data_IF_618449105492
#
_entry.id   IF_618449105492
#
_cell.length_a   1.000
_cell.length_b   1.000
_cell.length_c   1.000
_cell.angle_alpha   90.00
_cell.angle_beta   90.00
_cell.angle_gamma   90.00
#
_symmetry.space_group_name_H-M   'P 1'
#
loop_
_entity.id
_entity.type
_entity.pdbx_description
1 polymer ?
#
# COMPACT_ATOMS: atom_id res chain seq x y z
N UNK A 1 5.19 25.37 7.60
CA UNK A 1 4.62 24.04 6.40
C UNK A 1 5.91 24.23 5.19
N UNK A 2 6.54 22.62 4.81
CA UNK A 2 7.38 22.61 4.24
C UNK A 2 7.02 23.19 2.56
N UNK A 3 7.43 23.27 1.36
CA UNK A 3 6.89 23.97 0.52
C UNK A 3 6.64 23.19 -0.46
N UNK A 4 7.00 21.85 -0.49
CA UNK A 4 6.28 20.58 -0.75
C UNK A 4 4.61 20.31 -0.55
N UNK A 5 4.54 20.51 0.47
CA UNK A 5 3.10 20.49 0.75
C UNK A 5 2.31 21.77 1.47
N UNK A 6 2.34 22.69 0.61
CA UNK A 6 1.89 23.85 0.54
C UNK A 6 1.24 24.52 -0.66
N UNK A 7 0.35 24.75 -1.07
CA UNK A 7 0.00 26.09 -2.12
C UNK A 7 1.21 26.85 -2.57
N UNK A 8 1.87 27.52 -3.62
CA UNK A 8 2.67 28.70 -3.52
C UNK A 8 2.00 29.30 -3.63
N UNK A 9 0.50 29.82 -3.76
CA UNK A 9 -0.46 31.07 -3.74
C UNK A 9 -1.11 30.95 -2.36
N UNK A 10 -1.26 30.24 -1.89
CA UNK A 10 -1.40 29.88 0.01
C UNK A 10 -3.01 29.63 -0.28
N UNK A 11 -3.67 28.64 -1.54
CA UNK A 11 -5.02 28.67 -1.19
C UNK A 11 -5.20 27.15 -0.20
N UNK A 12 -4.28 26.48 -0.38
CA UNK A 12 -4.28 25.17 0.51
C UNK A 12 -2.60 24.75 1.56
N UNK A 13 -3.08 23.88 2.46
CA UNK A 13 -1.90 23.76 3.54
C UNK A 13 -2.15 22.26 3.49
N UNK A 14 -1.41 21.86 3.38
CA UNK A 14 -0.98 19.70 4.49
C UNK A 14 -0.29 20.17 5.74
N UNK A 15 -1.90 19.59 6.17
CA UNK A 15 -1.65 19.69 7.98
C UNK A 15 -1.35 18.40 8.39
N UNK A 16 -1.17 16.88 7.54
CA UNK A 16 -0.54 15.64 7.59
C UNK A 16 0.09 14.90 6.59
N UNK A 17 0.59 14.33 6.79
CA UNK A 17 1.59 13.23 6.01
C UNK A 17 1.09 12.45 6.36
N UNK A 18 0.91 10.88 4.77
CA UNK A 18 0.15 9.32 5.06
C UNK A 18 0.73 8.86 3.94
N UNK A 19 1.83 7.96 4.62
CA UNK A 19 2.44 6.96 3.78
C UNK A 19 1.52 5.41 3.18
N UNK A 20 1.75 5.16 2.12
CA UNK A 20 0.88 3.78 1.58
C UNK A 20 2.11 3.26 1.34
N UNK A 21 2.36 2.21 2.54
CA UNK A 21 3.20 1.23 2.31
C UNK A 21 3.48 -0.34 2.08
N UNK A 22 4.22 -0.93 1.55
CA UNK A 22 3.81 -2.15 1.41
C UNK A 22 3.53 -2.78 2.73
N UNK A 23 2.44 -3.69 3.31
CA UNK A 23 2.26 -4.05 4.76
C UNK A 23 2.13 -5.66 4.35
N UNK A 24 3.12 -6.82 4.88
CA UNK A 24 2.95 -8.01 4.34
C UNK A 24 2.91 -8.92 6.01
N UNK A 25 2.28 -10.05 5.45
CA UNK A 25 2.35 -11.57 6.54
C UNK A 25 3.98 -11.53 6.73
N UNK A 26 3.97 -11.39 8.12
CA UNK A 26 5.73 -11.72 8.83
C UNK A 26 5.96 -12.86 8.87
N UNK A 27 5.07 -14.05 9.10
CA UNK A 27 5.39 -15.37 8.91
C UNK A 27 6.06 -15.79 7.38
N UNK A 28 4.86 -15.35 6.46
CA UNK A 28 5.10 -15.66 4.69
C UNK A 28 5.76 -14.93 3.71
N UNK A 29 6.60 -13.31 4.10
CA UNK A 29 6.97 -12.71 3.50
C UNK A 29 8.56 -12.54 4.39
N UNK A 30 9.72 -12.64 3.19
CA UNK A 30 10.68 -11.66 4.77
C UNK A 30 10.90 -10.27 3.89
N UNK A 31 11.45 -9.15 4.38
CA UNK A 31 11.94 -8.29 4.19
C UNK A 31 12.86 -8.27 2.48
N UNK A 32 13.79 -8.75 3.02
CA UNK A 32 14.59 -9.13 1.76
C UNK A 32 13.56 -9.14 0.62
N UNK A 33 12.97 -9.80 0.56
CA UNK A 33 11.72 -10.13 -0.61
C UNK A 33 10.90 -8.57 -1.64
N UNK A 34 11.04 -8.06 -0.54
CA UNK A 34 10.08 -6.58 -0.90
C UNK A 34 11.82 -5.69 -1.13
N UNK A 35 11.58 -4.80 -2.36
CA UNK A 35 11.75 -3.51 -2.91
C UNK A 35 11.00 -2.34 -3.12
N UNK A 36 10.63 -2.33 -4.29
CA UNK A 36 9.50 -1.09 -4.84
C UNK A 36 8.43 -1.39 -5.11
N UNK A 37 7.45 -0.20 -5.50
CA UNK A 37 6.14 -0.38 -5.95
C UNK A 37 6.32 -1.61 -7.06
N UNK A 38 7.21 -0.89 -8.30
CA UNK A 38 7.01 -1.57 -9.25
C UNK A 38 7.23 -3.05 -9.51
N UNK A 39 8.06 -3.76 -7.87
CA UNK A 39 8.25 -5.11 -7.93
C UNK A 39 7.34 -6.05 -7.53
N UNK A 40 6.10 -5.17 -7.49
CA UNK A 40 4.72 -6.00 -7.23
C UNK A 40 4.32 -6.48 -8.61
N UNK A 41 4.23 -6.20 -9.33
CA UNK A 41 4.19 -6.48 -10.62
C UNK A 41 4.88 -7.95 -11.04
N UNK A 42 5.79 -8.71 -10.27
CA UNK A 42 6.49 -9.37 -10.41
C UNK A 42 5.46 -10.83 -10.04
N UNK A 43 5.72 -11.74 -11.06
CA UNK A 43 4.72 -13.22 -11.39
C UNK A 43 5.19 -13.97 -10.19
N UNK A 44 6.22 -13.52 -9.08
CA UNK A 44 6.34 -14.00 -7.67
C UNK A 44 4.99 -13.89 -7.07
N UNK A 45 4.51 -12.90 -7.28
CA UNK A 45 3.69 -12.45 -6.35
C UNK A 45 2.36 -12.80 -6.68
N UNK A 46 1.92 -13.85 -8.25
CA UNK A 46 0.74 -14.00 -8.23
C UNK A 46 -0.22 -14.70 -7.41
N UNK A 47 -1.13 -14.45 -7.54
CA UNK A 47 -2.25 -14.91 -6.49
C UNK A 47 -1.98 -14.58 -4.51
N UNK A 48 -1.17 -13.29 -4.36
CA UNK A 48 -0.51 -13.26 -3.24
C UNK A 48 -0.66 -11.63 -2.78
N UNK A 49 -1.90 -11.23 -3.19
CA UNK A 49 -2.09 -9.58 -3.44
C UNK A 49 -3.37 -9.56 -3.21
N UNK A 50 -3.64 -8.75 -2.10
CA UNK A 50 -5.07 -8.01 -1.97
C UNK A 50 -5.13 -6.56 -2.41
N UNK A 51 -6.15 -5.95 -2.68
CA UNK A 51 -6.36 -4.60 -2.70
C UNK A 51 -7.50 -3.97 -2.51
N UNK A 52 -7.78 -2.88 -2.43
CA UNK A 52 -9.37 -1.92 -2.23
C UNK A 52 -9.61 -1.67 -3.52
N UNK A 53 -10.55 -1.30 -4.14
CA UNK A 53 -10.96 -0.40 -5.24
C UNK A 53 -10.16 0.36 -5.90
N UNK A 54 -9.98 0.06 -7.21
CA UNK A 54 -9.46 1.69 -8.06
C UNK A 54 -10.10 2.99 -7.64
N UNK A 55 -11.22 2.78 -7.43
CA UNK A 55 -11.86 4.28 -7.37
C UNK A 55 -11.42 4.97 -5.86
N UNK A 56 -10.31 4.03 -5.06
CA UNK A 56 -10.10 4.52 -3.83
C UNK A 56 -8.88 5.81 -4.41
N UNK A 57 -9.34 7.25 -3.80
CA UNK A 57 -8.30 8.23 -3.81
C UNK A 57 -6.58 7.87 -3.22
N UNK A 58 -6.76 7.03 -2.25
CA UNK A 58 -5.45 6.54 -2.36
C UNK A 58 -4.78 5.48 -3.08
N UNK A 59 -5.25 5.36 -4.00
CA UNK A 59 -4.84 4.44 -5.08
C UNK A 59 -4.47 4.88 -6.06
N UNK A 60 -5.60 6.15 -6.81
CA UNK A 60 -5.33 7.10 -7.57
C UNK A 60 -4.32 8.10 -7.46
N UNK A 61 -4.13 8.57 -6.23
CA UNK A 61 -2.87 9.28 -6.05
C UNK A 61 -1.65 8.45 -6.30
N UNK A 62 -1.22 7.25 -5.62
CA UNK A 62 -0.30 6.52 -5.58
C UNK A 62 0.15 6.62 -7.52
N UNK A 63 -1.16 5.74 -8.32
CA UNK A 63 -0.91 6.03 -9.47
C UNK A 63 -0.37 7.23 -10.33
N UNK A 64 -1.03 8.39 -9.75
CA UNK A 64 -0.56 9.15 -10.51
C UNK A 64 1.12 9.51 -9.89
N UNK A 65 1.22 9.69 -9.17
CA UNK A 65 2.99 9.47 -8.17
C UNK A 65 3.47 8.43 -9.88
N UNK A 66 3.54 7.20 -9.64
CA UNK A 66 3.85 6.52 -10.68
C UNK A 66 3.60 6.65 -12.07
N UNK A 67 3.07 7.90 -12.64
CA UNK A 67 2.86 8.33 -14.01
C UNK A 67 3.53 9.12 -13.79
N UNK A 68 3.60 10.21 -12.69
CA UNK A 68 4.50 11.58 -12.70
C UNK A 68 6.14 10.75 -13.12
N UNK A 69 6.87 9.99 -12.18
CA UNK A 69 8.20 9.38 -11.95
C UNK A 69 8.32 8.59 -13.02
N UNK A 70 7.28 7.71 -13.53
CA UNK A 70 8.06 6.24 -14.84
C UNK A 70 7.44 6.91 -15.85
N UNK A 71 5.94 7.79 -16.31
CA UNK A 71 5.42 7.81 -17.27
C UNK A 71 4.46 6.79 -17.43
N UNK A 72 3.48 7.06 -18.42
CA UNK A 72 1.86 6.37 -18.39
C UNK A 72 1.73 4.94 -19.19
N UNK A 73 3.00 4.86 -19.98
CA UNK A 73 3.50 3.50 -20.92
C UNK A 73 3.91 2.56 -19.40
N UNK A 74 4.68 3.09 -18.84
CA UNK A 74 5.39 1.75 -17.88
C UNK A 74 4.21 1.90 -16.70
N UNK A 75 3.64 3.01 -16.32
CA UNK A 75 2.61 2.83 -15.35
C UNK A 75 1.44 1.90 -15.55
N UNK A 76 1.35 1.81 -16.55
CA UNK A 76 0.30 1.07 -17.53
C UNK A 76 0.35 -0.43 -16.93
N UNK A 77 1.84 -0.71 -17.81
CA UNK A 77 2.11 -2.12 -17.93
C UNK A 77 2.24 -2.38 -16.31
N UNK A 78 3.12 -2.01 -15.41
CA UNK A 78 3.02 -1.84 -13.95
C UNK A 78 1.39 -2.33 -13.34
N UNK A 79 0.47 -1.50 -13.58
CA UNK A 79 -0.81 -1.67 -13.03
C UNK A 79 -1.38 -3.36 -13.91
N UNK A 80 -1.02 -3.40 -14.90
CA UNK A 80 -1.64 -5.06 -15.68
C UNK A 80 -0.92 -6.43 -14.87
N UNK A 81 0.17 -5.68 -14.45
CA UNK A 81 1.38 -6.88 -13.85
C UNK A 81 0.88 -6.87 -12.16
N UNK A 82 0.57 -6.14 -11.50
CA UNK A 82 0.18 -5.87 -10.75
C UNK A 82 -1.63 -6.68 -10.25
N UNK A 83 -2.47 -6.00 -10.97
CA UNK A 83 -3.51 -6.79 -11.10
C UNK A 83 -3.65 -8.02 -11.99
N UNK A 84 -3.09 -8.63 -12.72
CA UNK A 84 -2.87 -10.15 -12.57
C UNK A 84 -2.15 -10.69 -11.46
N UNK A 85 -1.37 -10.10 -10.16
CA UNK A 85 -1.17 -10.65 -9.08
C UNK A 85 -2.23 -10.99 -8.05
N UNK A 86 -3.29 -10.61 -8.35
CA UNK A 86 -4.47 -9.65 -7.15
C UNK A 86 -4.84 -11.46 -6.96
N UNK A 87 -4.82 -11.77 -5.39
CA UNK A 87 -5.69 -13.28 -4.90
C UNK A 87 -7.24 -13.21 -5.11
N UNK A 88 -7.66 -12.18 -5.30
CA UNK A 88 -8.97 -12.26 -5.25
C UNK A 88 -9.23 -10.61 -6.16
N UNK A 89 -10.78 -10.50 -6.44
CA UNK A 89 -11.05 -9.31 -6.62
C UNK A 89 -11.11 -8.01 -5.44
N UNK A 90 -10.53 -6.53 -5.85
CA UNK A 90 -10.50 -5.85 -5.43
C UNK A 90 -12.19 -5.38 -4.03
N UNK A 91 -11.92 -5.53 -3.29
CA UNK A 91 -13.51 -4.94 -2.44
C UNK A 91 -12.65 -4.79 -1.01
N UNK A 92 -13.33 -4.12 -0.03
CA UNK A 92 -13.49 -3.43 1.03
C UNK A 92 -12.55 -2.11 1.37
N UNK A 93 -11.97 -2.02 2.47
CA UNK A 93 -11.32 -0.90 3.35
C UNK A 93 -9.71 -0.68 3.15
N UNK A 94 -8.71 -0.68 3.77
CA UNK A 94 -7.26 -0.87 4.32
C UNK A 94 -7.36 -1.55 5.43
N UNK A 95 -8.36 -1.26 6.06
CA UNK A 95 -8.18 -2.48 7.56
C UNK A 95 -8.09 -3.85 6.85
N UNK A 96 -9.67 -3.89 6.35
CA UNK A 96 -10.08 -5.59 5.19
C UNK A 96 -9.15 -5.89 4.74
N UNK A 97 -8.08 -5.26 4.04
CA UNK A 97 -7.18 -5.59 3.63
C UNK A 97 -6.18 -6.78 4.70
N UNK A 98 -5.53 -5.61 6.01
CA UNK A 98 -4.99 -6.10 6.82
C UNK A 98 -5.23 -7.13 7.55
N UNK A 99 -6.70 -7.13 7.91
CA UNK A 99 -7.47 -8.54 7.90
C UNK A 99 -7.30 -9.89 7.33
N UNK A 100 -7.58 -9.92 5.89
CA UNK A 100 -6.86 -10.30 4.91
C UNK A 100 -5.69 -11.28 4.82
N UNK A 101 -4.74 -10.35 5.10
CA UNK A 101 -3.01 -10.90 5.72
C UNK A 101 -3.32 -11.14 6.51
N UNK A 102 -3.74 -11.23 7.91
CA UNK A 102 -3.65 -11.79 8.77
C UNK A 102 -4.77 -13.75 8.77
N UNK A 103 -5.54 -13.68 7.94
CA UNK A 103 -6.28 -14.56 7.64
C UNK A 103 -5.96 -15.59 6.47
N UNK A 104 -4.91 -15.32 5.81
CA UNK A 104 -3.75 -15.59 4.95
C UNK A 104 -4.70 -15.93 3.31
N UNK A 105 -5.55 -14.74 3.41
CA UNK A 105 -6.04 -14.51 2.03
C UNK A 105 -5.43 -14.61 1.38
N UNK A 106 -4.01 -14.01 1.34
CA UNK A 106 -3.23 -13.05 0.91
C UNK A 106 -2.02 -12.62 1.57
N UNK A 107 -0.60 -12.32 1.42
CA UNK A 107 0.96 -12.14 1.83
C UNK A 107 0.76 -10.84 1.69
N UNK A 108 0.55 -9.58 1.44
CA UNK A 108 0.74 -8.71 0.64
C UNK A 108 -0.68 -7.86 0.32
N UNK A 109 -0.54 -6.16 0.90
CA UNK A 109 -1.16 -5.01 0.08
C UNK A 109 -0.64 -3.73 0.38
N UNK A 110 -0.93 -2.81 -0.41
CA UNK A 110 -0.90 -1.61 -0.19
C UNK A 110 -1.94 -1.01 1.05
N UNK A 111 -1.55 0.00 1.66
CA UNK A 111 -2.22 0.49 2.53
C UNK A 111 -1.76 1.62 3.44
N UNK A 112 -2.54 2.61 3.80
CA UNK A 112 -1.98 3.58 4.94
C UNK A 112 -1.73 3.51 6.27
N UNK A 113 -0.61 4.07 6.50
CA UNK A 113 0.14 3.26 7.68
C UNK A 113 -0.91 3.67 9.13
N UNK A 114 -1.66 4.66 9.11
CA UNK A 114 -2.60 5.16 10.42
C UNK A 114 -3.51 3.88 10.65
N UNK A 115 -3.81 3.29 9.33
CA UNK A 115 -5.00 1.77 9.39
C UNK A 115 -4.37 1.31 10.56
N UNK A 116 -3.36 0.41 10.65
CA UNK A 116 -2.45 -0.30 11.60
C UNK A 116 -2.16 -0.29 12.27
N UNK A 117 -1.69 1.65 12.85
CA UNK A 117 -1.82 1.89 14.11
C UNK A 117 -2.72 2.01 14.84
N UNK A 118 -3.73 2.29 14.09
CA UNK A 118 -5.34 2.88 14.90
C UNK A 118 -6.03 1.07 15.33
N UNK A 119 -5.30 0.17 14.62
CA UNK A 119 -5.70 -1.70 14.76
C UNK A 119 -4.90 -1.64 15.58
N UNK A 120 -3.94 -1.48 16.06
CA UNK A 120 -2.50 -1.94 17.00
C UNK A 120 -3.22 -1.12 18.30
N UNK A 121 -3.94 0.11 18.31
CA UNK A 121 -4.53 1.01 19.59
C UNK A 121 -5.58 0.12 20.00
N UNK A 122 -6.31 -0.59 18.70
CA UNK A 122 -7.81 -0.71 18.83
C UNK A 122 -8.22 -1.14 20.31
N UNK A 123 -9.37 -0.68 20.91
CA UNK A 123 -10.02 -2.01 21.84
C UNK A 123 -10.52 -3.27 21.56
N UNK A 124 -10.94 -3.66 19.80
CA UNK A 124 -11.05 -4.52 19.69
C UNK A 124 -10.24 -5.64 19.06
N UNK A 125 -10.55 -6.83 19.76
CA UNK A 125 -9.30 -7.73 19.59
C UNK A 125 -8.83 -8.55 18.55
N UNK A 126 -9.79 -8.48 17.73
CA UNK A 126 -9.13 -9.27 16.96
C UNK A 126 -8.95 -8.44 15.63
N UNK A 127 -8.88 -6.81 15.76
CA UNK A 127 -8.26 -5.97 15.33
C UNK A 127 -6.47 -6.14 15.76
N UNK A 128 -6.34 -5.90 16.54
CA UNK A 128 -4.95 -5.95 17.47
C UNK A 128 -4.33 -7.45 16.72
N UNK A 129 -4.84 -8.77 17.00
CA UNK A 129 -4.31 -10.17 16.66
C UNK A 129 -4.39 -10.08 15.25
N UNK A 130 -4.79 -9.43 14.22
CA UNK A 130 -4.61 -9.20 12.94
C UNK A 130 -3.52 -8.46 12.94
N UNK A 131 -3.10 -7.09 13.28
CA UNK A 131 -2.19 -6.25 12.84
C UNK A 131 -0.70 -6.79 13.52
N UNK A 132 -1.08 -7.58 14.83
CA UNK A 132 0.34 -7.70 15.23
C UNK A 132 1.09 -9.06 14.38
N UNK A 133 0.46 -9.92 12.84
CA UNK A 133 1.17 -10.42 12.12
C UNK A 133 1.09 -9.90 11.18
N UNK A 134 1.43 -8.56 11.27
CA UNK A 134 1.38 -7.74 9.63
C UNK A 134 2.28 -6.70 9.78
N UNK A 135 3.65 -6.77 9.15
CA UNK A 135 4.62 -5.69 8.98
C UNK A 135 4.50 -4.56 7.82
N UNK A 136 5.35 -3.53 8.31
CA UNK A 136 5.37 -2.66 7.29
C UNK A 136 6.88 -2.40 6.41
N UNK A 137 6.79 -2.50 4.99
CA UNK A 137 8.12 -2.11 4.28
C UNK A 137 7.82 -0.75 3.46
N UNK A 138 8.81 -0.21 3.69
CA UNK A 138 8.81 0.92 2.58
C UNK A 138 9.61 1.10 1.43
N UNK A 139 8.64 0.80 0.46
CA UNK A 139 9.03 0.52 -0.73
C UNK A 139 9.88 2.12 -1.55
N UNK A 140 10.69 2.00 -2.31
CA UNK A 140 11.68 3.49 -2.77
C UNK A 140 12.08 4.25 -1.47
N UNK A 141 12.40 3.85 -0.67
CA UNK A 141 12.80 4.65 0.64
C UNK A 141 14.01 5.84 -0.01
N UNK A 142 14.92 5.10 -1.01
CA UNK A 142 15.93 5.70 -1.51
C UNK A 142 15.79 7.22 -2.65
N UNK A 143 14.50 6.73 -3.04
CA UNK A 143 14.20 7.91 -4.45
C UNK A 143 12.71 8.23 -4.57
N UNK A 144 11.79 7.66 -4.68
CA UNK A 144 10.57 8.33 -4.45
C UNK A 144 9.29 7.98 -3.45
N UNK A 145 9.75 7.13 -2.47
CA UNK A 145 8.85 6.54 -1.42
C UNK A 145 9.29 7.96 0.15
N UNK A 146 8.01 7.80 0.52
CA UNK A 146 7.88 8.55 1.40
C UNK A 146 8.05 7.77 2.70
#
# INVERSE_FOLDING_TARGET
IPAAYRDPEGYWYGLSVRARPILYAKDRVKPAELSTYEDLAASRWKGKICMRSSDSIYNQSLVAGMIVHHGEAKTETWAKGLVANFARSPKGGDRDQIKAIAAGECDLTLANTYYLGGMISSSDKTEQEAAAQVGVFWPDAKTTGV
#
